data_IF_793574252143
#
_entry.id   IF_793574252143
#
_cell.length_a   1.000
_cell.length_b   1.000
_cell.length_c   1.000
_cell.angle_alpha   90.00
_cell.angle_beta   90.00
_cell.angle_gamma   90.00
#
_symmetry.space_group_name_H-M   'P 1'
#
loop_
_entity.id
_entity.type
_entity.pdbx_description
1 polymer ?
#
# COMPACT_ATOMS: atom_id res chain seq x y z
N UNK A 1 -11.91 -10.26 19.31
CA UNK A 1 -10.58 -9.73 18.50
C UNK A 1 -9.94 -8.51 19.12
N UNK A 2 -8.56 -8.19 18.82
CA UNK A 2 -7.70 -7.35 19.54
C UNK A 2 -8.37 -5.78 19.60
N UNK A 3 -8.72 -5.40 20.01
CA UNK A 3 -8.98 -3.86 19.49
C UNK A 3 -7.61 -2.93 19.38
N UNK A 4 -8.17 -2.85 17.76
CA UNK A 4 -7.38 -1.81 17.15
C UNK A 4 -7.37 -0.53 17.57
N UNK A 5 -6.80 0.12 18.65
CA UNK A 5 -6.93 1.52 19.64
C UNK A 5 -7.06 2.47 18.59
N UNK A 6 -6.30 2.54 17.27
CA UNK A 6 -5.90 3.79 16.00
C UNK A 6 -6.92 3.32 15.01
N UNK A 7 -7.94 2.30 15.06
CA UNK A 7 -9.07 2.50 13.64
C UNK A 7 -9.74 3.31 13.50
N UNK A 8 -10.32 4.42 14.27
CA UNK A 8 -10.77 5.34 14.10
C UNK A 8 -9.88 6.87 12.84
N UNK A 9 -9.16 6.94 13.75
CA UNK A 9 -7.73 7.67 13.49
C UNK A 9 -6.99 7.32 12.31
N UNK A 10 -7.00 5.89 11.81
CA UNK A 10 -6.96 5.06 10.07
C UNK A 10 -7.73 5.37 9.19
N UNK A 11 -9.00 5.61 9.77
CA UNK A 11 -10.55 5.93 8.91
C UNK A 11 -9.91 7.17 8.84
N UNK A 12 -10.32 7.84 9.42
CA UNK A 12 -10.54 9.58 8.87
C UNK A 12 -8.87 9.96 8.04
N UNK A 13 -7.91 9.45 8.37
CA UNK A 13 -6.77 9.51 7.47
C UNK A 13 -7.33 9.03 6.16
N UNK A 14 -7.54 7.45 6.08
CA UNK A 14 -7.99 7.04 4.75
C UNK A 14 -9.07 7.72 4.12
N UNK A 15 -10.20 8.32 4.91
CA UNK A 15 -10.93 9.17 4.10
C UNK A 15 -10.77 10.38 3.97
N UNK A 16 -9.73 11.37 4.57
CA UNK A 16 -8.69 12.29 4.11
C UNK A 16 -8.12 11.80 2.38
N UNK A 17 -7.60 10.76 3.00
CA UNK A 17 -6.49 10.50 1.44
C UNK A 17 -7.77 10.34 0.12
N UNK A 18 -8.78 9.80 -0.04
CA UNK A 18 -9.21 9.28 -0.78
C UNK A 18 -10.21 10.36 -1.45
N UNK A 19 -10.79 11.36 -0.09
CA UNK A 19 -11.73 12.55 -0.61
C UNK A 19 -10.58 13.57 -1.36
N UNK A 20 -9.22 14.08 -0.93
CA UNK A 20 -8.36 14.19 -2.02
C UNK A 20 -8.29 13.50 -3.46
N UNK A 21 -8.61 12.21 -3.64
CA UNK A 21 -8.32 11.61 -4.84
C UNK A 21 -9.39 11.29 -5.69
N UNK A 22 -10.52 11.77 -5.30
CA UNK A 22 -11.76 12.14 -5.52
C UNK A 22 -11.81 12.81 -6.07
N UNK A 23 -11.04 13.89 -5.92
CA UNK A 23 -11.06 14.85 -6.49
C UNK A 23 -9.87 15.44 -7.72
N UNK A 24 -9.15 13.97 -7.65
CA UNK A 24 -8.17 13.77 -9.05
C UNK A 24 -6.71 14.75 -7.83
N UNK A 25 -6.89 14.79 -6.71
CA UNK A 25 -5.39 15.28 -6.19
C UNK A 25 -4.44 13.80 -5.80
N UNK A 26 -3.80 13.80 -6.89
CA UNK A 26 -2.85 12.49 -6.17
C UNK A 26 -1.71 12.48 -5.23
N UNK A 27 -1.10 11.64 -4.37
CA UNK A 27 -0.61 11.97 -3.34
C UNK A 27 1.22 12.36 -3.67
N UNK A 28 1.40 13.20 -3.04
CA UNK A 28 2.43 14.64 -3.65
C UNK A 28 3.70 13.61 -3.90
N UNK A 29 4.84 14.00 -4.67
CA UNK A 29 6.33 13.45 -4.74
C UNK A 29 6.70 13.09 -3.43
N UNK A 30 6.23 13.79 -2.36
CA UNK A 30 7.03 14.17 -0.98
C UNK A 30 6.07 12.83 -0.56
N UNK A 31 4.48 12.93 -0.49
CA UNK A 31 4.75 11.68 0.31
C UNK A 31 4.87 10.69 -0.18
N UNK A 32 5.02 10.46 -1.14
CA UNK A 32 5.42 9.06 -1.98
C UNK A 32 6.10 8.93 -1.95
N UNK A 33 7.92 10.11 -1.27
CA UNK A 33 8.80 9.71 -0.74
C UNK A 33 9.07 8.91 0.00
N UNK A 34 8.22 9.79 1.57
CA UNK A 34 8.21 9.45 2.85
C UNK A 34 7.47 7.33 2.70
N UNK A 35 6.75 7.59 1.90
CA UNK A 35 6.08 6.03 1.71
C UNK A 35 7.24 5.26 1.56
N UNK A 36 6.50 3.35 2.49
CA UNK A 36 7.42 2.55 2.15
C UNK A 36 7.30 1.99 0.88
N UNK A 37 8.06 1.62 0.43
CA UNK A 37 8.11 0.43 -1.11
C UNK A 37 7.86 -0.87 -1.35
N UNK A 38 7.30 -0.96 -1.95
CA UNK A 38 6.65 -2.56 -1.75
C UNK A 38 6.79 -3.21 -3.31
N UNK A 39 7.83 -3.73 -3.28
CA UNK A 39 8.31 -4.52 -4.46
C UNK A 39 7.84 -5.86 -4.68
N UNK A 40 7.75 -6.55 -5.84
CA UNK A 40 7.81 -7.72 -6.06
C UNK A 40 6.06 -7.77 -5.55
N UNK A 41 5.01 -6.68 -5.66
CA UNK A 41 4.06 -6.74 -5.25
C UNK A 41 2.92 -7.65 -6.04
N UNK A 42 1.66 -8.50 -5.51
CA UNK A 42 0.84 -9.02 -6.22
C UNK A 42 -0.80 -8.40 -5.26
N UNK A 43 -2.04 -8.49 -5.97
CA UNK A 43 -3.02 -8.68 -5.61
C UNK A 43 -3.30 -9.77 -4.66
N UNK A 44 -3.49 -9.81 -3.70
CA UNK A 44 -4.52 -11.03 -2.40
C UNK A 44 -5.89 -10.60 -1.94
N UNK A 45 -6.31 -11.68 -0.99
CA UNK A 45 -7.26 -11.60 0.40
C UNK A 45 -5.83 -11.28 1.21
N UNK A 46 -6.68 -10.78 2.28
CA UNK A 46 -5.97 -11.07 3.64
C UNK A 46 -6.65 -10.59 4.44
N UNK A 47 -7.29 -11.37 5.62
CA UNK A 47 -8.25 -11.24 6.41
C UNK A 47 -9.61 -10.52 6.12
N UNK A 48 -9.85 -11.36 5.05
CA UNK A 48 -11.19 -11.26 4.38
C UNK A 48 -11.55 -9.86 3.55
N UNK A 49 -10.21 -9.21 3.39
CA UNK A 49 -10.32 -7.88 2.70
C UNK A 49 -9.37 -8.21 1.09
N UNK A 50 -9.43 -7.50 0.40
CA UNK A 50 -8.41 -7.35 -0.73
C UNK A 50 -7.25 -6.76 -0.20
N UNK A 51 -6.16 -6.88 -0.26
CA UNK A 51 -4.68 -6.12 0.26
C UNK A 51 -4.03 -6.73 -0.92
N UNK A 52 -2.85 -6.13 -0.58
CA UNK A 52 -0.71 -6.44 -1.18
C UNK A 52 -0.51 -7.10 -0.63
N UNK A 53 0.60 -8.38 -1.47
CA UNK A 53 1.50 -8.86 -0.85
C UNK A 53 2.73 -8.32 -1.54
N UNK A 54 3.78 -8.63 -1.14
CA UNK A 54 5.04 -7.95 -1.18
C UNK A 54 6.33 -7.67 -0.08
N UNK A 55 7.38 -7.48 -1.07
CA UNK A 55 8.74 -7.55 -0.05
C UNK A 55 8.68 -5.63 0.24
N UNK A 56 8.40 -5.28 1.38
CA UNK A 56 8.79 -3.87 1.92
C UNK A 56 9.59 -3.74 2.53
N UNK A 57 10.86 -1.97 1.91
CA UNK A 57 11.25 -1.28 2.31
C UNK A 57 10.92 -0.24 2.90
N UNK A 58 11.87 0.42 4.22
CA UNK A 58 11.79 1.74 4.45
C UNK A 58 10.22 1.75 5.50
N UNK A 59 9.88 0.81 5.78
CA UNK A 59 8.42 1.07 6.66
C UNK A 59 9.08 1.02 7.94
N UNK A 60 8.27 2.01 8.49
CA UNK A 60 8.34 2.71 9.79
C UNK A 60 8.80 1.64 10.99
N UNK A 61 7.99 0.76 11.06
CA UNK A 61 8.05 -0.59 12.46
C UNK A 61 8.19 -1.93 11.94
N UNK A 62 8.39 -1.92 10.75
CA UNK A 62 8.51 -3.77 9.98
C UNK A 62 10.09 -4.17 9.25
N UNK A 63 10.57 -4.63 9.53
CA UNK A 63 11.93 -5.36 9.12
C UNK A 63 12.21 -5.03 7.58
N UNK A 64 13.19 -4.76 7.31
CA UNK A 64 13.79 -4.17 5.86
C UNK A 64 13.55 -5.96 5.33
N UNK A 65 13.08 -5.65 4.15
CA UNK A 65 13.30 -6.27 2.86
C UNK A 65 12.13 -7.74 3.57
N UNK A 66 11.29 -7.47 4.47
CA UNK A 66 10.30 -8.43 5.17
C UNK A 66 9.41 -8.77 3.56
N UNK A 67 8.50 -9.95 3.43
CA UNK A 67 7.39 -9.99 2.94
C UNK A 67 6.27 -10.10 3.57
N UNK A 68 5.44 -9.09 3.60
CA UNK A 68 4.02 -8.71 3.98
C UNK A 68 2.94 -8.89 3.18
N UNK A 69 1.91 -8.64 4.23
CA UNK A 69 0.56 -8.57 4.02
C UNK A 69 0.22 -7.25 3.95
N UNK A 70 -0.41 -6.13 3.15
CA UNK A 70 -0.89 -4.58 3.44
C UNK A 70 -2.17 -5.13 4.62
N UNK A 71 -2.62 -3.61 5.13
CA UNK A 71 -3.70 -3.54 5.21
C UNK A 71 -5.09 -3.57 4.15
N UNK A 72 -6.58 -3.41 4.31
CA UNK A 72 -7.31 -3.52 3.47
C UNK A 72 -6.89 -1.85 1.97
N UNK A 73 -6.71 -2.79 0.87
CA UNK A 73 -6.42 -1.78 -0.12
C UNK A 73 -7.78 -1.04 -0.70
N UNK A 74 -7.58 0.03 -0.58
CA UNK A 74 -8.71 1.36 -0.92
C UNK A 74 -8.55 2.02 -2.47
N UNK A 75 -7.41 2.26 -3.16
CA UNK A 75 -6.65 2.50 -4.12
C UNK A 75 -5.46 1.91 -4.69
N UNK A 76 -5.74 2.31 -6.52
CA UNK A 76 -3.95 2.12 -6.86
C UNK A 76 -3.98 2.85 -8.19
N UNK A 77 -3.02 3.77 -8.35
CA UNK A 77 -2.85 4.63 -8.92
C UNK A 77 -3.01 3.86 -10.73
N UNK A 78 -3.28 5.13 -11.74
CA UNK A 78 -3.45 3.99 -13.54
C UNK A 78 -2.25 3.61 -13.40
N UNK A 79 -0.50 4.37 -13.66
CA UNK A 79 -0.09 3.93 -13.40
C UNK A 79 0.80 2.55 -12.60
N UNK A 80 0.20 2.25 -12.07
CA UNK A 80 0.58 1.28 -10.42
C UNK A 80 2.12 1.53 -10.23
N UNK A 81 2.42 3.20 -9.78
CA UNK A 81 3.12 3.04 -8.52
C UNK A 81 3.22 3.57 -7.90
N UNK A 82 1.38 4.02 -7.40
CA UNK A 82 1.43 3.59 -5.63
C UNK A 82 -0.40 3.07 -5.56
N UNK A 83 -0.36 3.03 -4.61
CA UNK A 83 -1.70 2.40 -3.82
C UNK A 83 -1.58 3.47 -2.45
N UNK A 84 -2.77 3.72 -2.22
CA UNK A 84 -3.34 3.66 -0.32
C UNK A 84 -4.26 2.47 -0.21
N UNK A 85 -3.67 1.68 1.18
CA UNK A 85 -4.21 1.57 1.96
C UNK A 85 -5.20 1.68 3.11
N UNK A 86 -5.71 0.83 3.73
CA UNK A 86 -6.09 2.09 4.97
C UNK A 86 -5.03 2.72 6.23
N UNK A 87 -4.04 1.90 6.00
CA UNK A 87 -3.12 2.43 6.97
C UNK A 87 -2.06 3.53 6.75
N UNK A 88 -1.71 3.57 5.10
CA UNK A 88 -1.15 4.36 4.39
C UNK A 88 -0.97 4.32 3.16
N UNK A 89 -0.08 5.21 2.29
CA UNK A 89 0.68 4.85 1.00
C UNK A 89 1.00 3.90 1.22
N UNK A 90 1.51 3.54 -0.15
CA UNK A 90 2.95 2.44 -0.17
C UNK A 90 3.45 3.17 -2.15
N UNK A 91 4.64 3.07 -2.27
CA UNK A 91 5.24 3.73 -3.29
C UNK A 91 5.44 1.85 -3.73
N UNK A 92 4.52 1.48 -5.33
CA UNK A 92 4.50 0.59 -5.89
C UNK A 92 6.07 0.40 -6.28
N UNK A 93 6.71 -0.44 -6.59
CA UNK A 93 7.85 -1.49 -6.98
C UNK A 93 7.51 -2.55 -8.68
N UNK A 94 8.62 -2.82 -8.41
CA UNK A 94 8.18 -3.88 -9.65
C UNK A 94 7.46 -5.12 -9.60
N UNK A 95 6.14 -4.79 -10.43
CA UNK A 95 5.22 -5.96 -10.35
C UNK A 95 5.35 -7.61 -9.92
N UNK A 96 4.72 -8.92 -9.17
CA UNK A 96 5.66 -10.11 -9.16
C UNK A 96 5.77 -10.85 -10.46
N UNK A 97 4.35 -10.51 -11.18
CA UNK A 97 4.29 -10.73 -12.71
C UNK A 97 5.29 -10.80 -13.83
N UNK A 98 5.72 -9.27 -13.78
CA UNK A 98 7.07 -8.55 -14.20
C UNK A 98 8.02 -9.32 -14.11
N UNK A 99 8.55 -9.46 -12.85
CA UNK A 99 9.52 -10.73 -12.56
C UNK A 99 9.86 -12.05 -13.02
N UNK A 100 7.81 -12.58 -12.75
CA UNK A 100 8.15 -14.24 -13.19
C UNK A 100 8.32 -14.18 -14.66
N UNK A 101 7.61 -12.97 -15.83
CA UNK A 101 7.46 -12.87 -17.09
C UNK A 101 9.07 -12.80 -17.18
N UNK A 102 9.75 -12.25 -16.88
CA UNK A 102 11.10 -11.87 -17.42
C UNK A 102 12.02 -13.18 -16.67
N UNK A 103 11.88 -14.36 -16.22
CA UNK A 103 12.64 -15.86 -16.08
C UNK A 103 12.11 -17.14 -16.72
N UNK A 104 10.79 -16.80 -18.02
CA UNK A 104 10.73 -17.75 -18.99
C UNK A 104 11.18 -17.25 -20.46
#
# INVERSE_FOLDING_TARGET
MPHDPKILERLRDATAALTRLERGEEPSPEELKAAPKLDWWYLTEHHGALALGGVVTGHPTLPEGAHIYTSCLLWVAEDQRAARTLSRFYRLGTPLDDVLATKN
#
